data_IF_633370130781
#
_entry.id   IF_633370130781
#
_cell.length_a   1.000
_cell.length_b   1.000
_cell.length_c   1.000
_cell.angle_alpha   90.00
_cell.angle_beta   90.00
_cell.angle_gamma   90.00
#
_symmetry.space_group_name_H-M   'P 1'
#
loop_
_entity.id
_entity.type
_entity.pdbx_description
1 polymer ?
#
# COMPACT_ATOMS: atom_id res chain seq x y z
N UNK A 1 3.20 10.15 -34.66
CA UNK A 1 2.50 10.10 -33.30
C UNK A 1 3.36 8.88 -32.33
N UNK A 2 4.15 9.01 -31.93
CA UNK A 2 5.30 7.69 -31.68
C UNK A 2 4.92 6.95 -29.82
N UNK A 3 4.58 5.89 -29.81
CA UNK A 3 4.69 5.08 -28.51
C UNK A 3 5.14 5.73 -27.30
N UNK A 4 5.11 6.36 -26.32
CA UNK A 4 5.52 6.83 -25.28
C UNK A 4 6.08 5.93 -24.42
N UNK A 5 7.09 5.60 -23.34
CA UNK A 5 6.92 4.43 -22.38
C UNK A 5 6.42 5.77 -20.92
N UNK A 6 6.34 4.77 -20.27
CA UNK A 6 5.88 5.29 -19.31
C UNK A 6 6.88 5.79 -18.24
N UNK A 7 6.37 6.71 -18.09
CA UNK A 7 7.45 7.71 -17.15
C UNK A 7 8.01 7.22 -15.72
N UNK A 8 7.34 6.47 -14.96
CA UNK A 8 7.74 6.28 -13.50
C UNK A 8 8.56 4.81 -13.52
N UNK A 9 7.74 4.12 -15.05
CA UNK A 9 9.00 3.02 -15.02
C UNK A 9 9.90 2.97 -15.57
N UNK A 10 10.35 3.86 -16.48
CA UNK A 10 11.74 4.21 -16.91
C UNK A 10 12.67 4.42 -16.00
N UNK A 11 12.25 5.05 -14.82
CA UNK A 11 12.79 5.80 -13.44
C UNK A 11 13.23 5.13 -12.21
N UNK A 12 12.23 3.97 -12.30
CA UNK A 12 12.40 2.83 -11.47
C UNK A 12 13.87 2.42 -11.20
N UNK A 13 14.45 2.05 -10.17
CA UNK A 13 16.25 1.86 -9.75
C UNK A 13 16.82 2.94 -10.13
N UNK A 14 16.62 3.74 -10.34
CA UNK A 14 17.51 5.14 -10.82
C UNK A 14 16.72 6.51 -9.83
N UNK A 15 15.92 7.17 -9.96
CA UNK A 15 15.48 8.08 -9.25
C UNK A 15 14.44 7.83 -8.27
N UNK A 16 13.24 6.80 -8.77
CA UNK A 16 12.10 6.45 -8.01
C UNK A 16 12.61 4.70 -7.47
N UNK A 17 11.73 4.79 -6.34
CA UNK A 17 11.84 3.89 -5.39
C UNK A 17 10.07 2.87 -5.94
N UNK A 18 10.48 1.62 -5.97
CA UNK A 18 9.12 0.73 -6.12
C UNK A 18 8.08 1.47 -4.48
N UNK A 19 6.98 1.03 -5.47
CA UNK A 19 5.75 0.95 -4.01
C UNK A 19 5.36 -0.20 -3.22
N UNK A 20 5.87 -1.27 -3.52
CA UNK A 20 6.26 -2.65 -2.75
C UNK A 20 7.02 -2.87 -2.65
N UNK A 21 8.02 -3.03 -1.56
CA UNK A 21 9.24 -3.66 -1.16
C UNK A 21 9.05 -4.61 -0.21
N UNK A 22 9.31 -5.93 -0.42
CA UNK A 22 9.18 -6.94 0.11
C UNK A 22 9.74 -8.44 -1.24
N UNK A 23 10.10 -9.54 -0.32
CA UNK A 23 10.58 -10.61 -0.57
C UNK A 23 9.71 -11.98 -0.05
N UNK A 24 9.80 -12.60 -1.60
CA UNK A 24 9.32 -14.51 -1.02
C UNK A 24 9.64 -15.09 -1.94
N UNK A 25 9.58 -16.01 -1.79
CA UNK A 25 10.05 -17.60 -2.62
C UNK A 25 8.55 -17.29 -3.94
N UNK A 26 9.27 -17.89 -5.01
CA UNK A 26 8.40 -17.76 -6.38
C UNK A 26 7.33 -18.68 -6.26
N UNK A 27 6.84 -19.74 -5.67
CA UNK A 27 5.50 -19.75 -5.30
C UNK A 27 4.48 -19.18 -4.67
N UNK A 28 4.95 -18.34 -3.66
CA UNK A 28 4.26 -17.74 -3.00
C UNK A 28 3.95 -16.32 -3.27
N UNK A 29 4.42 -15.93 -4.36
CA UNK A 29 4.71 -14.73 -4.89
C UNK A 29 3.25 -14.02 -5.59
N UNK A 30 2.42 -14.97 -5.93
CA UNK A 30 1.47 -14.36 -6.81
C UNK A 30 0.12 -14.50 -5.89
N UNK A 31 0.35 -15.04 -4.78
CA UNK A 31 -0.85 -15.01 -3.63
C UNK A 31 -0.36 -13.61 -2.68
N UNK A 32 0.29 -13.10 -2.55
CA UNK A 32 1.03 -11.99 -1.74
C UNK A 32 0.89 -10.64 -2.39
N UNK A 33 0.99 -10.93 -3.91
CA UNK A 33 0.76 -9.47 -5.03
C UNK A 33 -0.92 -9.86 -4.96
N UNK A 34 -1.21 -10.84 -5.42
CA UNK A 34 -2.88 -10.65 -4.97
C UNK A 34 -3.44 -10.28 -3.84
N UNK A 35 -3.04 -10.55 -2.98
CA UNK A 35 -3.46 -9.97 -1.53
C UNK A 35 -2.94 -8.52 -1.19
N UNK A 36 -1.91 -8.11 -1.66
CA UNK A 36 -1.47 -6.28 -1.81
C UNK A 36 -2.41 -5.57 -2.43
N UNK A 37 -2.55 -5.92 -3.90
CA UNK A 37 -3.89 -5.43 -5.28
C UNK A 37 -4.56 -4.90 -4.05
N UNK A 38 -5.65 -6.22 -3.40
CA UNK A 38 -6.95 -5.97 -2.86
C UNK A 38 -6.89 -5.26 -1.85
N UNK A 39 -5.69 -4.94 -0.85
CA UNK A 39 -5.55 -3.95 0.03
C UNK A 39 -5.30 -2.60 -0.32
N UNK A 40 -4.74 -2.31 -1.39
CA UNK A 40 -4.36 -1.08 -2.32
C UNK A 40 -5.75 -0.42 -2.69
N UNK A 41 -7.00 -0.94 -3.34
CA UNK A 41 -7.86 -1.05 -3.59
C UNK A 41 -8.54 -1.08 -2.21
N UNK A 42 -9.06 -1.83 -1.03
CA UNK A 42 -9.49 -1.47 -0.07
C UNK A 42 -9.09 0.05 0.34
N UNK A 43 -8.30 0.44 1.02
CA UNK A 43 -7.66 1.58 0.91
C UNK A 43 -8.11 2.96 0.40
N UNK A 44 -7.40 2.89 -0.82
CA UNK A 44 -8.43 3.92 -1.57
C UNK A 44 -10.05 3.89 -1.87
N UNK A 45 -10.30 3.07 -1.59
CA UNK A 45 -11.96 3.11 -1.75
C UNK A 45 -12.42 4.00 -0.28
N UNK A 46 -11.47 3.34 1.09
CA UNK A 46 -11.83 3.68 2.26
C UNK A 46 -11.66 5.02 2.55
N UNK A 47 -10.10 5.15 1.86
CA UNK A 47 -9.60 7.01 2.31
C UNK A 47 -9.85 8.02 1.39
N UNK A 48 -10.85 7.44 0.06
CA UNK A 48 -11.41 8.55 -0.82
C UNK A 48 -11.38 9.98 -0.48
N UNK A 49 -11.73 10.60 0.66
CA UNK A 49 -12.50 11.65 0.94
C UNK A 49 -10.74 12.16 1.60
N UNK A 50 -9.61 11.16 2.39
CA UNK A 50 -8.58 11.72 2.55
C UNK A 50 -7.26 12.41 1.25
N UNK A 51 -7.92 12.08 0.25
CA UNK A 51 -6.83 12.94 -0.99
C UNK A 51 -5.39 11.81 -0.79
N UNK A 52 -5.30 10.12 -0.41
CA UNK A 52 -4.19 9.57 -0.58
C UNK A 52 -3.39 9.44 -2.31
N UNK A 53 -2.25 10.04 -1.77
CA UNK A 53 -1.03 10.40 -3.06
C UNK A 53 -0.70 8.94 -3.72
N UNK A 54 0.09 8.08 -2.85
CA UNK A 54 1.10 7.06 -2.35
C UNK A 54 0.69 6.36 -1.51
N UNK A 55 0.79 4.79 -1.92
CA UNK A 55 1.01 3.98 -0.56
C UNK A 55 1.62 2.65 -0.92
N UNK A 56 2.64 2.66 0.17
CA UNK A 56 3.91 2.42 0.63
C UNK A 56 3.53 0.95 0.88
N UNK A 57 4.27 -0.12 0.77
CA UNK A 57 3.56 -1.87 1.26
C UNK A 57 5.18 -2.44 1.42
N UNK A 58 5.62 -2.44 2.68
CA UNK A 58 6.85 -3.71 2.82
C UNK A 58 6.30 -4.54 4.16
N UNK A 59 7.31 -5.49 3.98
CA UNK A 59 6.67 -6.69 4.37
C UNK A 59 8.10 -7.48 5.28
N UNK A 60 8.73 -7.05 6.33
CA UNK A 60 9.60 -6.92 7.26
C UNK A 60 9.17 -8.72 8.08
N UNK A 61 9.76 -9.83 8.06
CA UNK A 61 9.66 -11.04 8.56
C UNK A 61 8.13 -11.21 9.10
N UNK A 62 7.44 -11.66 8.09
CA UNK A 62 6.07 -11.54 8.70
C UNK A 62 5.09 -10.82 8.68
N UNK A 63 5.38 -9.51 9.08
CA UNK A 63 4.60 -8.50 9.53
C UNK A 63 4.47 -7.91 8.03
N UNK A 64 3.14 -6.84 7.52
CA UNK A 64 3.33 -6.13 6.64
C UNK A 64 3.05 -4.26 7.65
N UNK A 65 4.23 -3.79 7.14
CA UNK A 65 4.17 -2.35 7.52
C UNK A 65 3.44 -1.54 6.37
N UNK A 66 1.71 -0.83 6.21
CA UNK A 66 1.67 0.24 5.53
C UNK A 66 1.96 1.80 5.71
N UNK A 67 2.70 2.24 4.80
CA UNK A 67 2.89 4.10 4.85
C UNK A 67 1.67 4.25 3.63
N UNK A 68 1.26 5.33 4.17
CA UNK A 68 0.30 6.14 3.55
C UNK A 68 0.47 7.70 3.51
N UNK A 69 0.47 7.84 2.02
CA UNK A 69 1.33 9.54 2.03
C UNK A 69 -0.62 10.15 1.68
N UNK A 70 -0.66 10.78 2.87
CA UNK A 70 -2.04 11.38 2.96
C UNK A 70 -1.71 13.12 2.59
N UNK A 71 -2.53 14.21 2.25
CA UNK A 71 -2.49 15.38 2.05
C UNK A 71 -3.60 15.61 3.10
N UNK A 72 -4.65 15.09 3.77
CA UNK A 72 -5.29 15.65 4.77
C UNK A 72 -5.00 14.30 5.79
N UNK A 73 -3.99 14.24 6.83
CA UNK A 73 -3.84 13.15 7.89
C UNK A 73 -4.54 12.41 8.74
N UNK A 74 -5.57 14.45 9.11
CA UNK A 74 -6.58 14.06 10.50
C UNK A 74 -7.37 13.59 10.41
N UNK A 75 -8.37 13.29 8.80
CA UNK A 75 -9.28 12.42 8.49
C UNK A 75 -8.87 10.43 8.59
N UNK A 76 -7.77 10.36 8.01
CA UNK A 76 -6.99 9.04 8.49
C UNK A 76 -7.16 8.74 9.75
N UNK A 77 -6.18 9.63 10.90
CA UNK A 77 -6.27 9.28 12.12
C UNK A 77 -7.63 8.96 12.95
N UNK A 78 -8.70 9.82 12.70
CA UNK A 78 -9.72 10.49 12.95
C UNK A 78 -9.73 10.51 14.75
N UNK A 79 -10.44 10.74 15.47
CA UNK A 79 -10.75 11.55 17.04
C UNK A 79 -9.98 10.34 17.76
N UNK A 80 -8.42 10.85 18.07
CA UNK A 80 -7.52 9.71 19.41
C UNK A 80 -7.32 8.88 18.46
N UNK A 81 -7.16 8.65 16.96
CA UNK A 81 -6.34 7.51 16.52
C UNK A 81 -7.43 6.32 16.35
N UNK A 82 -8.89 6.57 16.81
CA UNK A 82 -9.77 5.04 16.24
C UNK A 82 -10.00 4.81 14.94
N UNK A 83 -9.72 5.43 14.04
CA UNK A 83 -10.46 4.91 12.51
C UNK A 83 -8.46 4.29 12.35
N UNK A 84 -7.80 4.80 12.29
CA UNK A 84 -6.85 3.99 12.11
C UNK A 84 -6.67 2.63 12.44
N UNK A 85 -6.69 2.67 13.91
CA UNK A 85 -6.94 1.37 14.78
C UNK A 85 -7.88 0.45 14.02
N UNK A 86 -9.26 0.95 13.55
CA UNK A 86 -10.08 0.35 12.74
C UNK A 86 -9.38 -0.11 11.23
N UNK A 87 -8.62 0.18 10.54
CA UNK A 87 -8.14 0.49 9.44
C UNK A 87 -7.12 -0.65 9.54
N UNK A 88 -6.69 -0.80 10.67
CA UNK A 88 -5.13 -1.45 10.84
C UNK A 88 -5.84 -2.75 11.21
N UNK A 89 -6.77 -3.03 12.31
CA UNK A 89 -7.48 -4.49 12.43
C UNK A 89 -8.12 -4.98 10.82
N UNK A 90 -8.95 -4.19 9.98
CA UNK A 90 -9.78 -4.76 8.76
C UNK A 90 -8.27 -5.35 7.99
N UNK A 91 -7.43 -4.41 8.13
CA UNK A 91 -6.11 -4.82 6.68
C UNK A 91 -5.67 -6.20 7.06
N UNK A 92 -5.13 -6.47 8.98
CA UNK A 92 -4.19 -7.05 9.35
C UNK A 92 -5.12 -8.44 9.24
N UNK A 93 -6.50 -8.40 8.84
CA UNK A 93 -7.58 -9.66 8.93
C UNK A 93 -7.27 -9.89 7.34
N UNK A 94 -7.76 -8.89 6.32
CA UNK A 94 -7.42 -9.52 5.00
C UNK A 94 -6.27 -10.15 4.70
N UNK A 95 -4.71 -9.80 5.11
CA UNK A 95 -3.90 -9.63 4.81
C UNK A 95 -3.46 -11.26 5.61
N UNK A 96 -4.14 -11.80 7.01
CA UNK A 96 -3.73 -13.12 7.72
C UNK A 96 -2.55 -12.91 8.49
N UNK A 97 -2.64 -11.68 8.98
CA UNK A 97 -0.78 -11.43 9.40
C UNK A 97 -1.50 -10.16 10.42
N UNK A 98 -0.34 -10.14 11.98
CA UNK A 98 -0.38 -9.41 12.76
C UNK A 98 -0.27 -8.11 12.77
#
# INVERSE_FOLDING_TARGET
>A
MGQKVHPTGLRLGIVKNHTSVWYVDGLAYAEKLHIDLKVREYIRKRLAQASVSRIEIQRPAQTARITINTARPGIVIGKKGEDVERLRREVARMMGIP
#
